data_IF_768127123864
#
_entry.id   IF_768127123864
#
_cell.length_a   1.000
_cell.length_b   1.000
_cell.length_c   1.000
_cell.angle_alpha   90.00
_cell.angle_beta   90.00
_cell.angle_gamma   90.00
#
_symmetry.space_group_name_H-M   'P 1'
#
loop_
_entity.id
_entity.type
_entity.pdbx_description
1 polymer ?
#
# COMPACT_ATOMS: atom_id res chain seq x y z
N UNK A 1 9.63 20.99 -0.43
CA UNK A 1 10.48 21.88 -1.38
C UNK A 1 10.63 21.66 -2.56
N UNK A 2 10.32 22.14 -3.70
CA UNK A 2 10.68 21.92 -5.21
C UNK A 2 12.00 23.10 -6.02
N UNK A 3 12.83 21.78 -5.86
CA UNK A 3 13.95 21.79 -6.40
C UNK A 3 13.97 22.61 -7.93
N UNK A 4 13.00 22.80 -8.69
CA UNK A 4 12.81 22.88 -9.81
C UNK A 4 12.58 24.82 -9.72
N UNK A 5 11.95 25.34 -8.64
CA UNK A 5 11.57 26.56 -8.78
C UNK A 5 12.14 27.01 -7.41
N UNK A 6 13.23 26.14 -6.31
CA UNK A 6 13.58 26.57 -5.51
C UNK A 6 13.00 27.24 -4.13
N UNK A 7 11.52 26.36 -4.60
CA UNK A 7 10.58 27.24 -3.50
C UNK A 7 9.92 26.55 -2.24
N UNK A 8 9.08 26.36 -1.53
CA UNK A 8 8.86 26.34 -0.13
C UNK A 8 7.23 26.48 -0.03
N UNK A 9 6.76 25.38 -0.35
CA UNK A 9 5.02 25.78 -0.42
C UNK A 9 4.51 24.78 1.04
N UNK A 10 3.31 25.21 1.57
CA UNK A 10 2.40 24.35 2.37
C UNK A 10 1.90 23.22 1.43
N UNK A 11 1.63 22.05 2.03
CA UNK A 11 1.46 20.97 1.90
C UNK A 11 0.25 20.43 2.14
N UNK A 12 -1.05 19.86 2.01
CA UNK A 12 -2.18 19.69 2.80
C UNK A 12 -2.31 17.98 2.24
N UNK A 13 -2.00 16.80 2.92
CA UNK A 13 -2.76 15.78 2.81
C UNK A 13 -3.78 15.21 4.26
N UNK A 14 -4.59 15.09 3.76
CA UNK A 14 -5.69 14.54 4.63
C UNK A 14 -5.64 12.79 3.98
N UNK A 15 -6.05 12.25 5.15
CA UNK A 15 -5.81 10.74 5.53
C UNK A 15 -7.10 9.83 6.37
N UNK A 16 -7.55 8.96 5.89
CA UNK A 16 -8.73 8.40 6.58
C UNK A 16 -8.24 6.85 7.04
N UNK A 17 -8.08 6.16 8.06
CA UNK A 17 -8.12 4.66 8.16
C UNK A 17 -9.85 4.54 8.20
N UNK A 18 -10.38 3.76 6.92
CA UNK A 18 -11.59 3.91 6.35
C UNK A 18 -11.71 2.30 7.07
N UNK A 19 -11.18 1.53 7.28
CA UNK A 19 -11.28 -0.17 7.98
C UNK A 19 -10.52 -0.75 8.06
N UNK A 20 -10.75 -1.97 8.71
CA UNK A 20 -10.37 -3.36 8.48
C UNK A 20 -11.37 -4.47 8.85
N UNK A 21 -11.08 -5.34 8.00
CA UNK A 21 -12.47 -6.66 8.14
C UNK A 21 -10.82 -8.17 7.54
N UNK A 22 -11.36 -8.73 8.22
CA UNK A 22 -11.12 -10.01 8.08
C UNK A 22 -11.80 -10.85 6.72
N UNK A 23 -10.88 -11.35 5.99
CA UNK A 23 -11.13 -12.19 4.13
C UNK A 23 -10.51 -13.45 4.37
N UNK A 24 -10.84 -14.54 4.83
CA UNK A 24 -10.06 -15.39 4.55
C UNK A 24 -9.17 -15.82 5.49
N UNK A 25 -7.96 -15.64 5.54
CA UNK A 25 -6.57 -16.09 6.21
C UNK A 25 -6.29 -14.73 6.33
N UNK A 26 -6.65 -13.60 5.56
CA UNK A 26 -5.84 -12.30 5.54
C UNK A 26 -6.69 -10.96 6.42
N UNK A 27 -5.52 -10.33 7.07
CA UNK A 27 -6.06 -8.76 7.42
C UNK A 27 -6.23 -7.86 6.44
N UNK A 28 -7.53 -7.63 6.82
CA UNK A 28 -7.61 -6.04 4.93
C UNK A 28 -7.61 -4.89 5.53
N UNK A 29 -6.60 -3.76 5.38
CA UNK A 29 -6.77 -3.04 6.02
C UNK A 29 -7.44 -1.20 4.88
N UNK A 30 -7.96 -0.78 4.85
CA UNK A 30 -8.16 0.38 3.95
C UNK A 30 -7.95 1.27 4.45
N UNK A 31 -6.85 1.96 3.60
CA UNK A 31 -6.10 3.46 3.90
C UNK A 31 -6.56 4.48 2.74
N UNK A 32 -7.45 5.54 2.75
CA UNK A 32 -7.91 6.60 2.28
C UNK A 32 -6.76 7.63 1.99
N UNK A 33 -6.08 7.98 0.91
CA UNK A 33 -5.82 9.73 0.63
C UNK A 33 -7.32 10.59 0.16
N UNK A 34 -7.45 11.53 1.01
CA UNK A 34 -8.81 11.99 0.37
C UNK A 34 -8.45 13.22 0.20
N UNK A 35 -7.08 14.06 0.26
CA UNK A 35 -6.09 15.21 -0.35
C UNK A 35 -4.88 15.11 -0.62
N UNK A 36 -4.01 15.42 -1.28
CA UNK A 36 -2.72 15.79 -1.48
C UNK A 36 -2.58 16.57 -2.57
N UNK A 37 -2.62 17.63 -1.94
CA UNK A 37 -2.39 18.96 -2.62
C UNK A 37 -1.87 20.36 -1.83
N UNK A 38 -1.17 21.07 -2.92
CA UNK A 38 -0.70 22.27 -2.32
C UNK A 38 -1.94 23.23 -1.54
N UNK A 39 -1.63 23.30 -0.21
CA UNK A 39 -2.47 24.37 0.30
C UNK A 39 -3.55 25.52 -0.04
N UNK A 40 -4.14 25.25 -0.31
CA UNK A 40 -5.13 26.48 -1.51
C UNK A 40 -6.41 26.81 -0.67
N UNK A 41 -7.31 26.75 0.48
CA UNK A 41 -8.26 27.39 0.94
C UNK A 41 -9.57 26.84 0.68
N UNK A 42 -9.54 25.73 -0.53
CA UNK A 42 -10.85 25.45 -0.98
C UNK A 42 -10.59 23.70 0.05
N UNK A 43 -12.19 23.32 0.56
CA UNK A 43 -12.21 22.12 1.34
C UNK A 43 -11.94 21.15 0.77
N UNK A 44 -11.71 20.37 1.33
CA UNK A 44 -11.64 18.73 1.42
C UNK A 44 -13.25 18.16 1.14
N UNK A 45 -13.20 17.24 0.44
CA UNK A 45 -14.35 16.00 -0.30
C UNK A 45 -14.10 14.99 0.60
N UNK A 46 -14.69 15.04 1.61
CA UNK A 46 -13.78 13.54 2.62
C UNK A 46 -14.70 12.02 1.87
N UNK A 47 -15.72 12.51 0.88
CA UNK A 47 -16.44 11.27 0.28
C UNK A 47 -15.54 10.51 -0.62
N UNK A 48 -15.55 9.23 -0.34
CA UNK A 48 -14.80 8.42 -1.34
C UNK A 48 -15.91 7.48 -2.00
N UNK A 49 -15.93 7.96 -2.96
CA UNK A 49 -17.05 6.67 -4.04
C UNK A 49 -16.21 5.44 -4.18
N UNK A 50 -16.61 4.11 -3.84
CA UNK A 50 -16.17 3.19 -3.72
C UNK A 50 -16.96 2.78 -5.08
N UNK A 51 -18.25 2.83 -5.18
CA UNK A 51 -18.84 1.51 -5.82
C UNK A 51 -19.31 2.01 -7.23
N UNK A 52 -19.42 3.76 -7.47
CA UNK A 52 -20.13 4.15 -8.37
C UNK A 52 -19.05 4.32 -9.71
N UNK A 53 -18.37 5.04 -9.60
CA UNK A 53 -16.97 5.33 -9.45
C UNK A 53 -15.86 4.33 -10.37
N UNK A 54 -16.04 3.09 -9.38
CA UNK A 54 -15.09 2.28 -9.87
C UNK A 54 -15.64 0.44 -10.33
N UNK A 55 -14.66 0.03 -11.27
CA UNK A 55 -15.17 -1.04 -12.20
C UNK A 55 -15.01 -2.57 -10.98
N UNK A 56 -16.21 -3.21 -11.10
CA UNK A 56 -15.99 -4.65 -10.05
C UNK A 56 -15.01 -5.27 -9.84
N UNK A 57 -14.36 -5.27 -10.95
CA UNK A 57 -12.62 -6.09 -10.72
C UNK A 57 -12.06 -5.55 -9.44
N UNK A 58 -11.96 -4.12 -9.17
CA UNK A 58 -11.06 -3.35 -7.81
C UNK A 58 -12.43 -3.04 -7.24
N UNK A 59 -13.64 -3.40 -7.10
CA UNK A 59 -14.11 -3.40 -5.42
C UNK A 59 -14.39 -4.47 -5.36
N UNK A 60 -14.16 -5.87 -5.70
CA UNK A 60 -14.86 -7.21 -5.05
C UNK A 60 -13.80 -7.48 -3.92
N UNK A 61 -13.72 -8.90 -3.49
CA UNK A 61 -13.11 -9.43 -2.73
C UNK A 61 -11.54 -9.30 -2.54
N UNK A 62 -10.72 -9.15 -2.40
CA UNK A 62 -8.93 -9.31 -2.21
C UNK A 62 -8.60 -10.32 -2.60
N UNK A 63 -8.02 -10.35 -3.86
CA UNK A 63 -7.47 -11.48 -4.39
C UNK A 63 -6.29 -12.34 -3.23
N UNK A 64 -6.30 -13.24 -3.32
CA UNK A 64 -5.15 -14.21 -2.88
C UNK A 64 -3.83 -13.91 -3.72
N UNK A 65 -2.58 -14.51 -2.85
CA UNK A 65 -0.93 -14.54 -3.62
C UNK A 65 -1.20 -15.03 -4.99
N UNK A 66 -0.45 -14.82 -6.03
CA UNK A 66 -0.22 -15.66 -6.74
C UNK A 66 0.32 -16.53 -6.72
N UNK A 67 -0.04 -18.29 -7.59
CA UNK A 67 0.89 -19.49 -7.72
C UNK A 67 1.87 -18.96 -8.78
N UNK A 68 3.07 -19.78 -8.83
CA UNK A 68 3.63 -19.26 -9.65
C UNK A 68 3.26 -20.51 -10.96
N UNK A 69 2.18 -20.91 -11.02
CA UNK A 69 1.44 -22.00 -12.31
C UNK A 69 0.43 -20.81 -13.19
N UNK A 70 -0.04 -19.82 -11.88
CA UNK A 70 -0.94 -18.73 -12.26
C UNK A 70 -0.26 -18.24 -13.17
N UNK A 71 0.78 -17.59 -12.58
CA UNK A 71 1.71 -16.42 -13.13
C UNK A 71 2.05 -16.78 -14.74
N UNK A 72 2.49 -18.26 -14.48
CA UNK A 72 3.19 -18.47 -16.29
C UNK A 72 1.62 -18.88 -17.28
N UNK A 73 0.54 -19.43 -16.78
CA UNK A 73 -0.75 -19.99 -17.34
C UNK A 73 -1.21 -18.29 -18.13
N UNK A 74 -1.05 -17.37 -17.72
CA UNK A 74 -1.61 -16.29 -18.04
C UNK A 74 -0.17 -14.95 -18.28
N UNK A 75 0.10 -15.11 -18.37
CA UNK A 75 1.50 -14.41 -18.88
C UNK A 75 0.73 -12.50 -19.78
N UNK A 76 -0.36 -12.32 -20.63
CA UNK A 76 -0.53 -11.03 -20.47
C UNK A 76 -1.20 -10.33 -19.12
N UNK A 77 -1.92 -11.03 -18.59
CA UNK A 77 -2.63 -10.36 -17.43
C UNK A 77 -1.77 -9.69 -16.45
N UNK A 78 -0.67 -10.55 -16.46
CA UNK A 78 0.95 -9.80 -15.01
C UNK A 78 1.64 -9.02 -15.37
N UNK A 79 1.95 -8.44 -14.81
CA UNK A 79 3.13 -7.38 -15.34
C UNK A 79 4.36 -7.86 -14.14
N UNK A 80 5.28 -8.66 -14.74
CA UNK A 80 6.54 -8.66 -13.87
C UNK A 80 7.42 -7.54 -13.61
N UNK A 81 7.25 -6.44 -12.85
CA UNK A 81 8.00 -5.49 -12.35
C UNK A 81 9.84 -5.90 -12.70
N UNK A 82 10.72 -5.00 -13.50
CA UNK A 82 11.73 -5.28 -13.73
C UNK A 82 12.89 -4.26 -13.24
N UNK A 83 13.72 -4.85 -12.64
CA UNK A 83 14.63 -3.95 -11.98
C UNK A 83 14.61 -2.32 -12.02
N UNK A 84 14.98 -2.41 -13.25
CA UNK A 84 15.14 -1.10 -14.20
C UNK A 84 14.22 -0.48 -13.41
N UNK A 85 12.63 -0.36 -13.49
CA UNK A 85 11.16 -0.08 -13.21
C UNK A 85 11.11 0.14 -11.96
N UNK A 86 11.96 -1.09 -10.90
CA UNK A 86 11.70 -0.81 -9.73
C UNK A 86 12.51 0.38 -9.58
N UNK A 87 14.02 1.07 -9.67
CA UNK A 87 14.43 1.96 -9.72
C UNK A 87 13.73 3.14 -10.05
N UNK A 88 13.15 3.69 -10.98
CA UNK A 88 12.41 4.43 -11.37
C UNK A 88 11.04 4.98 -10.92
N UNK A 89 10.66 3.51 -10.00
CA UNK A 89 9.29 3.63 -9.42
C UNK A 89 9.38 3.54 -7.83
N UNK A 90 10.86 4.13 -7.25
CA UNK A 90 10.55 4.08 -5.44
C UNK A 90 9.71 4.34 -4.97
N UNK A 91 8.31 4.69 -5.17
CA UNK A 91 6.88 4.92 -4.56
C UNK A 91 6.48 3.37 -4.29
N UNK A 92 6.86 2.01 -5.30
CA UNK A 92 7.14 0.62 -4.67
C UNK A 92 7.59 -0.02 -3.77
N UNK A 93 8.66 0.70 -3.37
CA UNK A 93 8.82 1.10 -1.63
C UNK A 93 8.46 1.56 -0.39
N UNK A 94 7.44 2.62 -1.22
CA UNK A 94 6.75 3.40 0.23
C UNK A 94 5.17 2.18 0.01
N UNK A 95 5.10 1.34 -1.00
CA UNK A 95 3.88 0.12 -0.46
C UNK A 95 4.58 -0.87 0.21
N UNK A 96 5.78 -1.12 0.27
CA UNK A 96 6.58 -1.92 0.87
C UNK A 96 6.57 -2.25 2.32
N UNK A 97 6.89 -0.37 2.80
CA UNK A 97 6.92 0.08 4.01
C UNK A 97 5.57 0.08 4.63
N UNK A 98 4.76 0.37 3.28
CA UNK A 98 3.71 0.59 4.62
C UNK A 98 2.51 -0.56 5.12
N UNK A 99 2.59 -1.92 3.89
CA UNK A 99 2.38 -3.25 4.59
C UNK A 99 3.61 -3.34 5.78
N UNK A 100 4.88 -3.12 6.11
CA UNK A 100 5.22 -3.58 7.28
C UNK A 100 5.22 -3.07 8.16
N UNK A 101 4.79 -1.55 8.20
CA UNK A 101 4.61 -0.46 9.53
C UNK A 101 3.19 -0.73 9.91
N UNK A 102 2.47 -1.22 9.10
CA UNK A 102 1.17 -1.82 9.64
C UNK A 102 1.34 -2.95 11.08
N UNK A 103 2.14 -3.94 10.27
CA UNK A 103 2.63 -5.00 11.71
C UNK A 103 3.80 -4.63 12.27
N UNK A 104 4.73 -3.78 12.60
CA UNK A 104 5.69 -3.21 12.79
C UNK A 104 5.16 -1.65 13.67
N UNK A 105 4.51 -0.95 13.61
CA UNK A 105 4.70 0.36 13.95
C UNK A 105 5.55 1.28 14.07
N UNK A 106 6.56 0.76 14.97
CA UNK A 106 7.70 1.02 16.04
C UNK A 106 8.29 1.34 15.23
N UNK A 107 9.11 0.94 14.04
CA UNK A 107 10.65 1.05 13.46
C UNK A 107 10.11 0.89 12.09
N UNK A 108 10.84 1.43 11.02
CA UNK A 108 11.52 0.96 9.23
C UNK A 108 12.79 -0.08 9.75
N UNK A 109 12.96 -1.52 9.64
CA UNK A 109 13.56 -2.29 9.64
C UNK A 109 14.32 -2.15 7.83
N UNK A 110 15.54 -2.73 7.96
CA UNK A 110 16.31 -2.86 6.41
C UNK A 110 15.04 -3.33 5.49
N UNK A 111 14.57 -3.66 4.60
CA UNK A 111 13.80 -4.33 3.47
C UNK A 111 14.09 -4.37 2.20
N UNK A 112 14.06 -5.41 1.56
CA UNK A 112 14.30 -5.71 0.26
C UNK A 112 13.23 -5.91 -0.01
N UNK A 113 13.41 -5.31 -1.50
CA UNK A 113 12.37 -5.74 -2.58
C UNK A 113 12.56 -7.44 -3.31
N UNK A 114 11.79 -8.39 -3.14
CA UNK A 114 12.43 -9.76 -3.92
C UNK A 114 11.46 -9.57 -5.12
N UNK A 115 10.50 -9.37 -5.73
CA UNK A 115 9.63 -9.52 -6.46
C UNK A 115 8.06 -8.41 -6.30
N UNK A 116 7.91 -7.87 -7.64
CA UNK A 116 6.51 -6.80 -7.98
C UNK A 116 5.82 -7.60 -8.92
N UNK A 117 4.46 -8.02 -8.69
CA UNK A 117 3.77 -7.93 -10.04
C UNK A 117 2.42 -7.34 -9.82
N UNK A 118 2.13 -6.67 -11.06
CA UNK A 118 0.91 -5.87 -11.13
C UNK A 118 -0.02 -6.45 -12.11
N UNK A 119 -1.51 -6.38 -11.36
CA UNK A 119 -2.60 -7.00 -12.25
C UNK A 119 -3.61 -5.51 -12.57
N UNK A 120 -4.35 -5.52 -13.85
CA UNK A 120 -4.67 -4.58 -13.96
C UNK A 120 -6.07 -5.48 -14.84
N UNK A 121 -7.13 -4.87 -14.52
CA UNK A 121 -8.78 -5.24 -15.68
C UNK A 121 -7.97 -4.85 -17.21
N UNK A 122 -7.40 -3.52 -17.28
CA UNK A 122 -6.91 -2.83 -18.42
C UNK A 122 -6.54 -3.48 -19.65
N UNK A 123 -6.74 -4.00 -20.78
CA UNK A 123 -5.78 -4.70 -21.78
C UNK A 123 -4.15 -3.46 -22.16
N UNK A 124 -3.92 -3.75 -21.65
CA UNK A 124 -2.86 -2.73 -22.24
C UNK A 124 -1.71 -3.23 -23.27
N UNK A 125 -2.04 -2.72 -24.36
CA UNK A 125 -1.61 -3.64 -25.47
C UNK A 125 -0.62 -3.24 -26.26
N UNK A 126 0.21 -2.00 -25.75
CA UNK A 126 1.33 -1.61 -26.23
C UNK A 126 2.42 -2.00 -25.71
N UNK A 127 2.50 -1.99 -23.92
CA UNK A 127 3.96 -2.30 -23.47
C UNK A 127 3.20 -3.00 -21.96
N UNK A 128 4.07 -4.06 -21.54
CA UNK A 128 3.08 -4.70 -20.03
C UNK A 128 3.33 -3.63 -18.80
N UNK A 129 4.68 -2.84 -18.97
CA UNK A 129 5.09 -1.91 -18.22
C UNK A 129 3.99 -0.98 -17.81
N UNK A 130 3.38 0.20 -18.84
CA UNK A 130 2.45 0.43 -18.82
C UNK A 130 1.17 0.35 -17.53
N UNK A 131 1.24 -1.29 -16.97
CA UNK A 131 0.50 -1.28 -15.99
C UNK A 131 0.84 -0.56 -14.67
N UNK A 132 1.94 -0.57 -14.65
CA UNK A 132 2.65 0.09 -13.35
C UNK A 132 1.85 1.23 -12.71
N UNK A 133 1.81 1.97 -14.14
CA UNK A 133 0.76 3.72 -13.90
C UNK A 133 -0.05 3.76 -13.99
N UNK A 134 -1.10 2.36 -13.78
CA UNK A 134 -2.74 2.17 -14.49
C UNK A 134 -2.95 3.44 -13.17
N UNK A 135 -4.62 3.67 -13.36
CA UNK A 135 -5.31 4.57 -12.26
C UNK A 135 -5.57 3.34 -11.08
N UNK A 136 -6.01 2.32 -11.77
CA UNK A 136 -6.42 1.29 -11.04
C UNK A 136 -5.59 -0.02 -11.08
N UNK A 137 -5.07 -0.27 -9.63
CA UNK A 137 -3.99 -1.34 -10.20
C UNK A 137 -4.31 -2.34 -8.82
N UNK A 138 -3.53 -3.86 -8.80
CA UNK A 138 -3.21 -4.91 -8.05
C UNK A 138 -1.65 -5.16 -8.09
N UNK A 139 -1.24 -4.67 -6.51
CA UNK A 139 0.24 -5.10 -6.45
C UNK A 139 0.41 -6.10 -5.86
N UNK A 140 1.28 -7.28 -6.53
CA UNK A 140 1.61 -8.55 -5.59
C UNK A 140 2.93 -8.24 -5.06
N UNK A 141 3.31 -7.97 -3.78
CA UNK A 141 4.36 -7.23 -3.66
C UNK A 141 5.15 -8.72 -2.13
N UNK A 142 6.34 -9.37 -2.78
CA UNK A 142 6.95 -9.75 -2.04
C UNK A 142 8.44 -9.88 -1.59
N UNK A 143 8.96 -9.25 -0.14
CA UNK A 143 9.93 -8.34 -0.04
C UNK A 143 10.56 -9.25 1.23
N UNK A 144 11.74 -9.10 1.72
CA UNK A 144 12.70 -9.70 3.08
C UNK A 144 12.76 -8.67 3.50
N UNK A 145 12.67 -8.94 5.25
CA UNK A 145 13.04 -8.08 6.23
C UNK A 145 14.39 -8.92 6.71
N UNK A 146 15.39 -8.01 6.51
CA UNK A 146 16.70 -8.81 6.78
C UNK A 146 17.30 -8.48 8.19
N UNK A 147 16.22 -7.93 9.29
CA UNK A 147 16.26 -7.56 10.39
C UNK A 147 17.25 -6.72 11.03
N UNK A 148 17.41 -6.19 11.89
CA UNK A 148 18.15 -5.14 12.95
C UNK A 148 19.30 -5.58 13.29
N UNK A 149 20.42 -5.03 13.12
CA UNK A 149 21.85 -5.32 13.60
C UNK A 149 21.53 -5.38 15.45
N UNK A 150 22.02 -6.92 15.84
CA UNK A 150 21.82 -7.69 16.90
C UNK A 150 22.21 -6.56 18.17
N UNK A 151 22.55 -5.42 18.19
CA UNK A 151 23.09 -4.71 18.93
C UNK A 151 22.34 -3.55 19.02
N UNK A 152 20.88 -3.32 18.03
CA UNK A 152 19.95 -2.75 18.35
C UNK A 152 18.36 -3.09 17.92
N UNK A 153 18.63 -4.44 18.24
CA UNK A 153 17.25 -5.29 18.67
C UNK A 153 16.16 -4.28 19.65
N UNK A 154 15.28 -3.90 19.72
CA UNK A 154 14.14 -3.39 20.31
C UNK A 154 14.00 -4.32 21.26
N UNK A 155 13.49 -4.12 22.35
CA UNK A 155 12.95 -5.41 23.42
C UNK A 155 11.76 -5.75 23.17
N UNK A 156 11.14 -5.16 22.57
CA UNK A 156 9.63 -5.29 21.50
C UNK A 156 9.76 -6.17 20.41
N UNK A 157 11.06 -6.22 19.73
CA UNK A 157 11.03 -7.02 18.51
C UNK A 157 11.04 -8.40 18.60
N UNK A 158 9.96 -8.62 17.60
CA UNK A 158 9.46 -9.92 17.63
C UNK A 158 10.41 -10.33 16.31
N UNK A 159 10.94 -11.66 16.35
CA UNK A 159 11.92 -12.39 15.84
C UNK A 159 10.99 -13.21 14.18
N UNK A 160 10.09 -13.36 14.36
CA UNK A 160 8.21 -13.71 13.26
C UNK A 160 9.12 -12.43 12.18
N UNK A 161 9.15 -11.62 12.77
CA UNK A 161 9.41 -10.85 11.22
C UNK A 161 10.42 -10.21 10.17
N UNK A 162 11.71 -11.18 10.67
CA UNK A 162 12.33 -11.73 9.61
C UNK A 162 12.30 -13.22 9.11
N UNK A 163 12.84 -12.41 7.55
CA UNK A 163 12.38 -13.54 6.42
C UNK A 163 11.71 -12.90 5.37
N UNK A 164 10.76 -13.24 4.59
CA UNK A 164 9.90 -13.44 3.38
C UNK A 164 9.15 -13.08 3.58
N UNK A 165 8.62 -12.48 3.32
CA UNK A 165 6.91 -11.69 3.68
C UNK A 165 6.49 -11.16 2.17
N UNK A 166 5.14 -11.47 1.81
CA UNK A 166 4.13 -11.13 1.13
C UNK A 166 2.84 -10.23 1.14
N UNK A 167 2.80 -9.41 -0.01
CA UNK A 167 1.24 -8.59 0.58
C UNK A 167 0.46 -8.28 -0.93
N UNK A 168 -0.56 -8.22 -0.22
CA UNK A 168 -1.48 -7.85 -1.90
C UNK A 168 -1.92 -5.97 -1.36
N UNK A 169 -1.65 -5.48 -2.39
CA UNK A 169 -1.84 -4.33 -2.24
C UNK A 169 -2.90 -3.69 -3.60
N UNK A 170 -4.01 -3.28 -3.27
CA UNK A 170 -5.28 -2.53 -4.10
C UNK A 170 -5.15 -1.44 -3.98
N UNK A 171 -4.61 -0.72 -5.08
CA UNK A 171 -5.33 0.95 -5.34
C UNK A 171 -6.02 1.33 -6.52
N UNK A 172 -7.14 2.26 -5.67
CA UNK A 172 -8.04 2.51 -6.23
C UNK A 172 -8.30 3.98 -5.91
N UNK A 173 -8.59 4.48 -7.60
CA UNK A 173 -9.15 6.10 -7.46
C UNK A 173 -10.05 6.40 -7.79
N UNK A 174 -11.31 7.55 -7.29
CA UNK A 174 -12.36 7.54 -7.53
C UNK A 174 -12.57 8.61 -9.03
N UNK A 175 -11.52 8.94 -9.71
CA UNK A 175 -11.74 10.23 -10.21
C UNK A 175 -11.64 11.88 -9.55
N UNK A 176 -11.67 12.15 -8.34
CA UNK A 176 -11.56 13.36 -7.77
C UNK A 176 -10.18 13.28 -7.60
N UNK A 177 -9.42 14.66 -7.69
CA UNK A 177 -8.12 14.89 -7.67
C UNK A 177 -7.78 14.42 -6.85
N UNK A 178 -6.49 13.94 -6.11
CA UNK A 178 -5.81 13.27 -5.22
C UNK A 178 -6.93 12.69 -3.88
N UNK A 179 -7.52 12.23 -4.25
CA UNK A 179 -8.33 10.57 -3.77
C UNK A 179 -7.65 9.47 -4.09
N UNK A 180 -7.76 8.86 -3.37
CA UNK A 180 -6.67 7.34 -3.25
C UNK A 180 -7.13 6.51 -2.31
N UNK A 181 -7.38 5.35 -2.47
CA UNK A 181 -7.53 4.12 -1.35
C UNK A 181 -6.51 3.02 -1.74
N UNK A 182 -5.81 3.07 -0.61
CA UNK A 182 -5.37 1.77 -0.42
C UNK A 182 -5.75 0.64 0.01
N UNK A 183 -6.38 -0.93 -0.23
CA UNK A 183 -6.76 -1.99 0.51
C UNK A 183 -5.06 -2.96 0.60
N UNK A 184 -5.09 -3.15 1.50
CA UNK A 184 -3.74 -3.76 2.00
C UNK A 184 -3.84 -5.05 2.88
N UNK A 185 -3.36 -6.75 1.85
CA UNK A 185 -3.69 -7.43 2.69
C UNK A 185 -2.05 -8.25 2.46
N UNK A 186 -1.95 -8.10 4.04
CA UNK A 186 -0.37 -8.97 4.81
C UNK A 186 -0.80 -10.78 5.15
N UNK A 187 -0.06 -11.22 5.11
CA UNK A 187 -0.29 -12.99 5.18
C UNK A 187 0.75 -13.07 6.53
N UNK A 188 0.01 -13.45 7.52
CA UNK A 188 1.14 -13.53 8.75
C UNK A 188 0.28 -13.24 10.16
N UNK A 189 -0.89 -12.79 10.21
CA UNK A 189 -1.71 -12.40 11.74
C UNK A 189 -2.78 -13.75 12.95
N UNK A 190 -2.16 -14.31 13.49
CA UNK A 190 -3.42 -14.76 14.36
C UNK A 190 -4.71 -14.18 14.58
N UNK A 191 -5.31 -14.43 14.51
CA UNK A 191 -7.03 -14.08 14.40
C UNK A 191 -7.39 -13.18 15.86
N UNK A 192 -6.50 -13.22 17.01
CA UNK A 192 -6.50 -12.90 18.45
C UNK A 192 -5.96 -11.31 18.22
N UNK A 193 -5.32 -11.06 17.35
CA UNK A 193 -4.17 -9.48 17.84
C UNK A 193 -6.11 -8.75 16.89
N UNK A 194 -6.03 -7.73 17.89
CA UNK A 194 -6.98 -6.28 17.65
C UNK A 194 -6.45 -5.03 16.92
N UNK A 195 -7.05 -4.88 15.25
CA UNK A 195 -6.53 -4.07 15.13
C UNK A 195 -5.75 -2.54 15.70
N UNK A 196 -4.60 -2.56 15.46
CA UNK A 196 -4.11 -1.32 15.89
C UNK A 196 -4.75 -0.07 15.19
N UNK A 197 -5.52 0.82 16.06
CA UNK A 197 -6.51 2.08 15.15
C UNK A 197 -5.44 3.10 15.53
N UNK A 198 -5.61 4.60 14.90
CA UNK A 198 -4.76 5.40 15.23
C UNK A 198 -5.36 5.91 16.63
N UNK A 199 -6.47 5.69 17.16
CA UNK A 199 -6.41 5.91 18.54
C UNK A 199 -5.41 5.04 19.64
N UNK A 200 -5.07 4.51 19.39
CA UNK A 200 -3.74 3.38 19.55
C UNK A 200 -2.20 4.77 19.75
N UNK A 201 -2.10 5.53 19.05
CA UNK A 201 -1.20 6.42 18.42
C UNK A 201 -1.24 8.10 19.00
N UNK A 202 -2.63 8.02 19.15
CA UNK A 202 -2.95 9.61 19.58
C UNK A 202 -3.24 9.70 20.68
N UNK A 203 -2.69 9.61 21.75
CA UNK A 203 -2.62 9.81 23.33
C UNK A 203 -3.33 11.20 23.07
N UNK A 204 -4.76 10.70 24.29
CA UNK A 204 -5.95 12.38 24.21
C UNK A 204 -5.31 13.62 24.47
N UNK A 205 -5.42 13.99 23.76
CA UNK A 205 -4.96 15.48 23.45
C UNK A 205 -6.07 16.21 23.40
N UNK A 206 -6.70 16.50 24.94
CA UNK A 206 -7.52 17.05 25.67
C UNK A 206 -6.73 18.45 25.80
N UNK A 207 -6.87 19.26 24.24
CA UNK A 207 -6.87 20.98 25.01
C UNK A 207 -6.77 21.26 26.40
N UNK A 208 -5.81 21.98 26.76
CA UNK A 208 -5.67 22.90 27.76
C UNK A 208 -6.43 23.93 27.43
#
# INVERSE_FOLDING_TARGET
MDPSCNSVFSFQTVFSAAGCYNQDTYHVQDWRVLACRPTCGKSVNEYFDRHEAMDPFYTGKMPKWLSDDALAFDNKKYYVVQESDLHENDWLLVFMEMVFLQENPVRIAPLEINKVVVETKEDYMTEAREKLHAVNAIFYISYKCTGFPADHKPITWRSDFVGDHKAVIRKTMDGIPGHMSLEIAAKGFPADHKPITWSDFVGDYRAA
#
